data_IF_125672115082
#
_entry.id   IF_125672115082
#
_cell.length_a   1.000
_cell.length_b   1.000
_cell.length_c   1.000
_cell.angle_alpha   90.00
_cell.angle_beta   90.00
_cell.angle_gamma   90.00
#
_symmetry.space_group_name_H-M   'P 1'
#
loop_
_entity.id
_entity.type
_entity.pdbx_description
1 polymer ?
#
# COMPACT_ATOMS: atom_id res chain seq x y z
N UNK A 1 -46.86 -14.48 10.96
CA UNK A 1 -45.65 -14.40 11.41
C UNK A 1 -44.36 -14.77 10.99
N UNK A 2 -43.91 -13.93 10.17
CA UNK A 2 -42.59 -14.33 9.62
C UNK A 2 -40.97 -14.54 10.52
N UNK A 3 -41.22 -16.07 10.50
CA UNK A 3 -39.48 -16.10 11.53
C UNK A 3 -38.35 -15.82 10.85
N UNK A 4 -37.82 -15.09 11.88
CA UNK A 4 -36.33 -14.35 11.56
C UNK A 4 -35.49 -15.70 11.34
N UNK A 5 -35.10 -15.91 10.00
CA UNK A 5 -34.01 -17.01 9.94
C UNK A 5 -32.22 -16.69 10.64
N UNK A 6 -32.03 -17.36 11.72
CA UNK A 6 -30.60 -17.54 12.00
C UNK A 6 -29.78 -17.53 11.44
N UNK A 7 -28.71 -16.17 11.28
CA UNK A 7 -27.56 -16.27 10.35
C UNK A 7 -26.24 -17.36 11.30
N UNK A 8 -26.34 -17.94 10.27
CA UNK A 8 -25.32 -19.16 11.00
C UNK A 8 -23.82 -18.31 11.22
N UNK A 9 -23.07 -18.09 11.90
CA UNK A 9 -21.84 -17.02 11.83
C UNK A 9 -20.71 -18.18 11.37
N UNK A 10 -20.61 -17.54 10.37
CA UNK A 10 -19.69 -18.70 9.38
C UNK A 10 -18.31 -18.64 9.99
N UNK A 11 -18.45 -20.51 10.51
CA UNK A 11 -17.14 -20.12 11.17
C UNK A 11 -15.73 -20.30 10.21
N UNK A 12 -15.11 -18.91 10.29
CA UNK A 12 -13.81 -18.46 9.29
C UNK A 12 -13.04 -19.64 9.78
N UNK A 13 -13.01 -20.69 8.86
CA UNK A 13 -11.77 -21.35 8.93
C UNK A 13 -10.28 -20.48 8.90
N UNK A 14 -9.96 -20.37 9.80
CA UNK A 14 -8.52 -19.03 9.43
C UNK A 14 -7.39 -19.89 9.10
N UNK A 15 -7.04 -20.06 7.95
CA UNK A 15 -6.03 -20.36 7.53
C UNK A 15 -4.26 -20.28 7.87
N UNK A 16 -3.69 -20.50 8.68
CA UNK A 16 -2.84 -20.21 9.55
C UNK A 16 -1.68 -19.07 8.22
N UNK A 17 -1.26 -18.70 8.40
CA UNK A 17 -0.63 -17.10 7.55
C UNK A 17 0.64 -17.92 7.13
N UNK A 18 1.51 -18.81 7.38
CA UNK A 18 2.34 -19.86 6.34
C UNK A 18 1.68 -20.58 5.59
N UNK A 19 0.77 -20.92 5.88
CA UNK A 19 -0.55 -21.88 4.78
C UNK A 19 -0.89 -20.42 3.26
N UNK A 20 -1.27 -19.43 4.27
CA UNK A 20 -2.00 -18.31 3.34
C UNK A 20 -0.49 -18.25 2.05
N UNK A 21 0.50 -17.77 3.02
CA UNK A 21 1.47 -17.14 2.52
C UNK A 21 2.41 -18.56 1.23
N UNK A 22 2.23 -19.93 1.33
CA UNK A 22 2.89 -20.52 0.33
C UNK A 22 1.80 -20.72 -0.45
N UNK A 23 0.44 -20.95 -0.14
CA UNK A 23 -0.55 -21.24 -1.51
C UNK A 23 -0.08 -19.90 -2.32
N UNK A 24 0.11 -18.25 -1.79
CA UNK A 24 0.21 -17.33 -2.62
C UNK A 24 1.64 -17.73 -3.72
N UNK A 25 2.40 -18.17 -2.93
CA UNK A 25 4.34 -18.47 -3.79
C UNK A 25 3.93 -19.10 -4.68
N UNK A 26 3.31 -20.64 -4.66
CA UNK A 26 3.34 -21.51 -5.87
C UNK A 26 1.88 -21.23 -6.63
N UNK A 27 1.29 -20.17 -6.82
CA UNK A 27 0.51 -19.19 -7.48
C UNK A 27 1.34 -18.13 -8.24
N UNK A 28 1.66 -17.57 -7.65
CA UNK A 28 3.09 -16.62 -8.61
C UNK A 28 4.40 -17.86 -9.51
N UNK A 29 4.43 -18.94 -9.05
CA UNK A 29 5.28 -19.42 -9.84
C UNK A 29 4.74 -19.77 -11.54
N UNK A 30 5.58 -19.58 -12.56
CA UNK A 30 5.14 -19.12 -13.85
C UNK A 30 4.49 -20.95 -14.98
N UNK A 31 4.56 -21.58 -14.01
CA UNK A 31 4.22 -22.93 -14.54
C UNK A 31 2.38 -23.44 -13.70
N UNK A 32 2.36 -22.28 -13.06
CA UNK A 32 0.97 -22.76 -12.18
C UNK A 32 0.07 -21.43 -11.69
N UNK A 33 -1.06 -21.74 -12.12
CA UNK A 33 -2.08 -20.70 -11.72
C UNK A 33 -2.75 -20.75 -10.67
N UNK A 34 -3.65 -19.28 -10.38
CA UNK A 34 -3.87 -19.60 -9.13
C UNK A 34 -5.12 -20.70 -8.99
N UNK A 35 -5.82 -20.86 -10.12
CA UNK A 35 -6.53 -21.71 -10.37
C UNK A 35 -6.17 -23.19 -9.78
N UNK A 36 -5.07 -23.50 -10.25
CA UNK A 36 -4.90 -24.71 -10.04
C UNK A 36 -4.22 -25.35 -8.78
N UNK A 37 -3.65 -24.13 -8.22
CA UNK A 37 -3.34 -24.32 -6.92
C UNK A 37 -4.23 -24.49 -6.06
N UNK A 38 -5.54 -23.60 -6.23
CA UNK A 38 -6.66 -23.63 -5.38
C UNK A 38 -7.60 -25.39 -5.55
N UNK A 39 -7.72 -25.59 -6.69
CA UNK A 39 -7.77 -26.88 -6.53
C UNK A 39 -7.41 -27.63 -6.06
N UNK A 40 -5.74 -27.64 -6.06
CA UNK A 40 -4.93 -28.88 -4.93
C UNK A 40 -5.41 -28.70 -3.94
N UNK A 41 -5.65 -27.75 -3.23
CA UNK A 41 -5.64 -27.21 -1.67
C UNK A 41 -6.86 -27.36 -1.27
N UNK A 42 -8.11 -27.62 -2.39
CA UNK A 42 -8.90 -27.39 -1.92
C UNK A 42 -9.84 -26.27 -1.44
N UNK A 43 -9.21 -25.41 -2.16
CA UNK A 43 -9.56 -23.99 -1.76
C UNK A 43 -10.37 -22.76 -2.89
N UNK A 44 -11.35 -21.69 -2.75
CA UNK A 44 -11.76 -20.90 -3.69
C UNK A 44 -10.46 -20.20 -4.27
N UNK A 45 -10.51 -20.21 -5.87
CA UNK A 45 -9.27 -19.59 -6.27
C UNK A 45 -9.22 -18.29 -5.65
N UNK A 46 -10.69 -17.37 -5.54
CA UNK A 46 -10.99 -16.25 -5.02
C UNK A 46 -10.22 -15.54 -3.42
N UNK A 47 -9.65 -16.83 -2.76
CA UNK A 47 -8.86 -16.87 -1.57
C UNK A 47 -7.64 -16.22 -1.79
N UNK A 48 -6.65 -16.97 -2.82
CA UNK A 48 -5.69 -16.88 -3.33
C UNK A 48 -5.35 -15.22 -4.14
N UNK A 49 -6.05 -14.94 -4.55
CA UNK A 49 -6.45 -13.41 -5.01
C UNK A 49 -6.67 -12.58 -4.17
N UNK A 50 -7.04 -12.92 -2.82
CA UNK A 50 -7.66 -11.56 -1.91
C UNK A 50 -6.48 -11.83 -1.12
N UNK A 51 -5.77 -13.13 -0.78
CA UNK A 51 -4.27 -12.96 -0.32
C UNK A 51 -3.32 -12.65 -0.94
N UNK A 52 -3.24 -12.75 -2.14
CA UNK A 52 -2.30 -11.96 -2.74
C UNK A 52 -2.72 -10.34 -2.86
N UNK A 53 -3.63 -9.64 -2.67
CA UNK A 53 -4.00 -8.49 -2.40
C UNK A 53 -3.42 -8.19 -1.17
N UNK A 54 -4.06 -9.13 -0.16
CA UNK A 54 -3.54 -8.42 1.25
C UNK A 54 -1.93 -8.68 1.05
N UNK A 55 -1.39 -9.70 0.84
CA UNK A 55 -0.04 -9.78 0.85
C UNK A 55 0.93 -8.16 0.44
N UNK A 56 0.54 -7.83 -1.07
CA UNK A 56 0.78 -7.04 -1.86
C UNK A 56 0.54 -5.57 -1.17
N UNK A 57 -0.21 -5.83 -0.61
CA UNK A 57 -0.95 -4.17 0.66
C UNK A 57 -0.13 -4.21 1.82
N UNK A 58 0.30 -5.45 2.56
CA UNK A 58 1.03 -5.76 3.61
C UNK A 58 2.76 -5.20 2.97
N UNK A 59 3.15 -6.07 1.49
CA UNK A 59 4.56 -4.99 1.54
C UNK A 59 4.62 -3.71 0.88
N UNK A 60 3.58 -3.31 0.05
CA UNK A 60 3.57 -1.80 0.42
C UNK A 60 3.29 -1.05 1.69
N UNK A 61 2.42 -1.71 2.89
CA UNK A 61 2.69 -1.05 4.15
C UNK A 61 4.34 -1.51 4.74
N UNK A 62 4.69 -2.64 4.51
CA UNK A 62 5.80 -2.64 4.82
C UNK A 62 6.76 -1.74 4.27
N UNK A 63 7.23 -1.71 3.04
CA UNK A 63 7.85 -0.39 2.37
C UNK A 63 7.23 0.97 2.92
N UNK A 64 6.46 1.29 3.34
CA UNK A 64 5.63 2.21 3.88
C UNK A 64 5.26 2.55 4.97
N UNK A 65 6.03 1.12 5.78
CA UNK A 65 6.63 1.34 7.58
C UNK A 65 8.08 1.27 7.52
N UNK A 66 8.85 1.60 6.99
CA UNK A 66 10.37 1.52 7.33
C UNK A 66 10.32 2.26 8.69
N UNK A 67 10.50 1.57 9.65
CA UNK A 67 10.57 1.82 11.52
C UNK A 67 9.35 2.33 12.26
N UNK A 68 7.96 1.69 11.65
CA UNK A 68 7.08 1.85 12.06
C UNK A 68 6.03 3.32 12.27
N UNK A 69 6.50 3.83 11.05
CA UNK A 69 6.22 5.04 10.59
C UNK A 69 5.03 4.75 9.56
N UNK A 70 3.32 5.20 9.79
CA UNK A 70 2.57 4.23 8.40
C UNK A 70 2.72 5.55 7.86
N UNK A 71 3.04 5.49 6.82
CA UNK A 71 3.02 6.74 5.60
C UNK A 71 1.59 6.46 4.63
N UNK A 72 0.50 5.51 5.46
CA UNK A 72 -0.66 6.13 4.00
C UNK A 72 -1.45 6.75 4.88
N UNK A 73 -1.27 6.98 6.18
CA UNK A 73 -2.34 7.69 6.98
C UNK A 73 -1.72 9.59 6.13
N UNK A 74 -2.89 10.11 6.06
CA UNK A 74 -3.19 11.75 5.82
C UNK A 74 -1.55 12.72 6.19
N UNK A 75 -0.62 13.06 5.09
CA UNK A 75 0.55 14.07 5.09
C UNK A 75 0.26 14.97 6.39
N UNK A 76 0.79 14.33 7.59
CA UNK A 76 0.86 14.94 8.49
C UNK A 76 0.81 16.44 8.55
N UNK A 77 0.48 17.21 9.15
CA UNK A 77 0.52 18.59 9.16
C UNK A 77 2.15 19.25 9.05
N UNK A 78 2.75 18.92 9.46
CA UNK A 78 4.32 19.04 9.77
C UNK A 78 4.74 18.48 8.06
N UNK A 79 4.52 17.49 7.35
CA UNK A 79 4.91 17.30 6.12
C UNK A 79 4.53 18.40 5.35
N UNK A 80 2.79 18.67 5.46
CA UNK A 80 2.38 19.85 4.66
C UNK A 80 2.41 21.40 5.04
N UNK A 81 3.40 21.84 6.11
CA UNK A 81 4.18 22.68 6.22
C UNK A 81 5.71 22.45 5.90
N UNK A 82 6.31 21.99 6.05
CA UNK A 82 7.75 21.66 5.63
C UNK A 82 7.72 21.68 4.30
N UNK A 83 6.58 21.31 3.46
CA UNK A 83 6.71 21.52 1.87
C UNK A 83 6.40 22.68 1.59
N UNK A 84 5.65 23.58 2.18
CA UNK A 84 5.07 25.27 1.62
C UNK A 84 6.56 25.58 2.03
N UNK A 85 6.85 25.64 3.19
CA UNK A 85 7.83 26.49 3.52
C UNK A 85 9.55 26.29 2.71
N UNK A 86 9.18 24.89 1.93
CA UNK A 86 10.46 24.41 0.95
C UNK A 86 10.27 25.17 -0.48
N UNK A 87 9.00 25.30 -0.63
CA UNK A 87 8.32 25.78 -2.08
C UNK A 87 8.39 27.29 -1.87
N UNK A 88 7.96 28.30 -0.68
CA UNK A 88 8.49 29.60 -0.07
C UNK A 88 10.05 29.84 -0.37
N UNK A 89 11.08 29.37 -0.04
CA UNK A 89 12.22 29.27 0.08
C UNK A 89 12.96 29.47 -0.97
N UNK A 90 12.71 27.97 -2.24
CA UNK A 90 13.05 27.87 -3.56
C UNK A 90 12.51 29.13 -4.55
N UNK A 91 11.46 29.89 -3.82
CA UNK A 91 11.10 30.96 -4.68
C UNK A 91 11.85 32.02 -4.16
N UNK A 92 11.55 32.28 -3.12
CA UNK A 92 12.72 33.72 -2.66
C UNK A 92 14.10 33.25 -3.41
N UNK A 93 14.81 31.78 -3.23
CA UNK A 93 16.18 31.56 -3.94
C UNK A 93 16.25 32.11 -5.31
N UNK A 94 14.62 31.78 -6.16
CA UNK A 94 14.45 31.98 -7.49
C UNK A 94 14.93 33.34 -7.75
N UNK A 95 14.07 34.05 -6.96
CA UNK A 95 13.96 35.85 -6.63
C UNK A 95 15.65 36.21 -7.16
N UNK A 96 16.16 35.90 -5.84
CA UNK A 96 17.28 36.90 -5.61
C UNK A 96 18.14 36.29 -6.84
N UNK A 97 18.10 35.19 -7.42
CA UNK A 97 19.03 34.57 -8.20
C UNK A 97 18.66 35.54 -9.52
N UNK A 98 17.39 35.69 -9.81
CA UNK A 98 16.57 36.80 -11.14
C UNK A 98 17.58 38.19 -10.44
N UNK A 99 17.18 38.91 -9.40
CA UNK A 99 17.75 39.78 -8.92
C UNK A 99 19.03 40.35 -9.32
N UNK A 100 20.03 39.28 -8.78
CA UNK A 100 21.66 39.09 -9.36
C UNK A 100 21.95 39.40 -10.45
N UNK A 101 21.40 38.58 -11.30
CA UNK A 101 21.77 38.10 -12.80
C UNK A 101 21.16 39.90 -13.16
N UNK A 102 20.17 40.59 -12.91
CA UNK A 102 19.47 42.15 -13.33
C UNK A 102 20.42 43.00 -13.22
N UNK A 103 21.18 43.37 -11.20
CA UNK A 103 22.03 43.90 -10.88
C UNK A 103 23.30 43.67 -11.89
N UNK A 104 23.90 42.27 -11.92
CA UNK A 104 24.95 42.03 -12.92
C UNK A 104 25.15 42.31 -14.49
N UNK A 105 23.78 42.44 -14.93
CA UNK A 105 24.19 43.66 -16.21
C UNK A 105 23.72 44.81 -16.45
N UNK A 106 23.39 45.53 -15.72
CA UNK A 106 23.27 46.80 -14.86
C UNK A 106 24.92 47.63 -14.65
N UNK A 107 25.96 46.44 -15.01
CA UNK A 107 27.63 47.34 -14.52
C UNK A 107 28.04 46.70 -15.61
#
# INVERSE_FOLDING_TARGET
>A
MKTKAQKNKNKYNHYTEKFRREAVRRADDPNTSASDVAKELGIHPGQIYNWRRQYNKLGEKEVKSMNGVDYSIDESEAVRKLRRENADLKDEVEFLKKATAYFAKEK
#
